data_IF_904145969850
#
_entry.id   IF_904145969850
#
_cell.length_a   1.000
_cell.length_b   1.000
_cell.length_c   1.000
_cell.angle_alpha   90.00
_cell.angle_beta   90.00
_cell.angle_gamma   90.00
#
_symmetry.space_group_name_H-M   'P 1'
#
loop_
_entity.id
_entity.type
_entity.pdbx_description
1 polymer ?
#
# COMPACT_ATOMS: atom_id res chain seq x y z
N UNK A 1 22.97 16.75 -8.11
CA UNK A 1 21.69 16.06 -7.96
C UNK A 1 20.43 17.23 -7.85
N UNK A 2 19.27 17.33 -8.20
CA UNK A 2 18.28 18.13 -8.80
C UNK A 2 17.52 18.65 -7.72
N UNK A 3 16.78 19.65 -7.79
CA UNK A 3 16.55 20.44 -6.51
C UNK A 3 15.15 20.84 -7.24
N UNK A 4 14.16 20.90 -6.43
CA UNK A 4 12.94 21.57 -6.32
C UNK A 4 12.99 22.87 -5.95
N UNK A 5 13.30 24.52 -6.28
CA UNK A 5 13.18 25.79 -5.78
C UNK A 5 11.48 26.42 -5.73
N UNK A 6 11.14 25.76 -6.63
CA UNK A 6 9.84 26.30 -6.60
C UNK A 6 8.04 25.58 -7.17
N UNK A 7 7.44 25.58 -6.37
CA UNK A 7 6.17 24.79 -6.70
C UNK A 7 4.92 26.15 -6.74
N UNK A 8 4.12 25.73 -8.27
CA UNK A 8 3.06 26.36 -8.32
C UNK A 8 1.78 25.49 -9.10
N UNK A 9 0.60 25.85 -8.58
CA UNK A 9 -0.46 25.04 -8.61
C UNK A 9 -1.22 26.07 -9.60
N UNK A 10 -1.77 25.80 -10.69
CA UNK A 10 -2.47 26.67 -11.83
C UNK A 10 -3.50 25.91 -12.07
N UNK A 11 -4.67 26.62 -12.49
CA UNK A 11 -6.50 26.07 -12.78
C UNK A 11 -5.72 25.69 -14.08
N UNK A 12 -6.11 24.54 -14.70
CA UNK A 12 -6.14 24.50 -16.20
C UNK A 12 -8.17 24.02 -16.42
N UNK A 13 -8.52 23.68 -17.67
CA UNK A 13 -9.63 22.92 -18.55
C UNK A 13 -10.49 22.73 -17.80
N UNK A 14 -9.48 21.50 -17.40
CA UNK A 14 -9.93 19.89 -16.68
C UNK A 14 -9.73 19.54 -15.92
N UNK A 15 -8.92 20.65 -14.99
CA UNK A 15 -8.39 20.93 -14.07
C UNK A 15 -7.38 21.27 -13.60
N UNK A 16 -5.86 20.91 -12.73
CA UNK A 16 -5.06 22.13 -12.58
C UNK A 16 -3.67 21.43 -12.96
N UNK A 17 -2.82 22.56 -13.11
CA UNK A 17 -1.19 21.71 -13.32
C UNK A 17 -0.56 21.98 -11.83
N UNK A 18 -0.14 21.22 -11.92
CA UNK A 18 1.02 21.04 -10.88
C UNK A 18 2.18 21.29 -10.99
N UNK A 19 2.95 22.58 -11.28
CA UNK A 19 4.24 23.28 -11.44
C UNK A 19 5.75 23.09 -10.42
N UNK A 20 6.41 21.95 -10.67
CA UNK A 20 7.74 21.91 -10.14
C UNK A 20 8.47 22.50 -10.58
N UNK A 21 8.82 23.48 -10.30
CA UNK A 21 10.50 24.53 -10.81
C UNK A 21 11.72 23.62 -10.44
N UNK A 22 12.66 23.23 -10.84
CA UNK A 22 13.69 22.29 -11.21
C UNK A 22 14.85 23.00 -11.58
N UNK A 23 16.24 22.77 -10.80
CA UNK A 23 17.73 23.29 -11.31
C UNK A 23 18.06 22.50 -12.39
N UNK A 24 17.43 21.67 -12.66
CA UNK A 24 17.98 20.73 -13.98
C UNK A 24 17.05 20.27 -14.88
N UNK A 25 17.47 20.25 -16.55
CA UNK A 25 16.47 20.24 -17.30
C UNK A 25 16.17 18.81 -17.29
N UNK A 26 17.15 17.90 -17.03
CA UNK A 26 17.13 16.23 -16.92
C UNK A 26 17.10 16.09 -15.82
N UNK A 27 15.69 15.86 -15.33
CA UNK A 27 15.16 15.56 -14.18
C UNK A 27 15.46 13.96 -14.05
N UNK A 28 15.33 13.85 -12.38
CA UNK A 28 15.54 12.54 -11.83
C UNK A 28 13.99 11.34 -12.34
N UNK A 29 13.81 10.05 -12.49
CA UNK A 29 13.12 9.76 -12.68
C UNK A 29 11.71 9.94 -11.67
N UNK A 30 10.83 9.59 -12.48
CA UNK A 30 9.46 10.00 -11.39
C UNK A 30 9.08 8.90 -11.45
N UNK A 31 8.51 8.33 -10.12
CA UNK A 31 7.72 6.98 -10.14
C UNK A 31 6.39 7.47 -9.62
N UNK A 32 5.55 7.04 -9.75
CA UNK A 32 3.93 7.31 -9.67
C UNK A 32 3.55 6.09 -9.14
N UNK A 33 2.37 6.33 -8.07
CA UNK A 33 0.80 5.33 -7.35
C UNK A 33 -0.04 6.46 -7.62
N UNK A 34 -1.10 4.87 -7.02
CA UNK A 34 -2.64 5.44 -6.82
C UNK A 34 -3.20 4.92 -5.68
N UNK A 35 -3.44 5.42 -4.78
CA UNK A 35 -4.26 4.46 -3.85
C UNK A 35 -5.10 5.20 -3.25
N UNK A 36 -6.77 4.17 -3.10
CA UNK A 36 -7.81 4.97 -3.24
C UNK A 36 -8.11 6.19 -3.80
N UNK A 37 -8.21 7.44 -2.99
CA UNK A 37 -8.66 8.68 -3.82
C UNK A 37 -7.91 9.57 -4.49
N UNK A 38 -6.01 8.62 -3.85
CA UNK A 38 -5.06 10.00 -4.13
C UNK A 38 -4.05 9.38 -5.37
N UNK A 39 -3.05 10.30 -6.12
CA UNK A 39 -2.53 10.13 -6.82
C UNK A 39 -0.70 10.29 -6.00
N UNK A 40 0.28 9.92 -6.32
CA UNK A 40 1.20 10.07 -5.95
C UNK A 40 2.59 10.26 -6.97
N UNK A 41 3.14 10.89 -6.84
CA UNK A 41 4.36 11.01 -7.49
C UNK A 41 5.65 11.45 -6.70
N UNK A 42 6.30 10.74 -7.17
CA UNK A 42 7.92 10.79 -6.48
C UNK A 42 9.02 10.67 -7.09
N UNK A 43 9.66 11.64 -7.66
CA UNK A 43 10.75 12.39 -7.92
C UNK A 43 12.09 12.16 -7.21
N UNK A 44 12.95 11.30 -7.93
CA UNK A 44 13.89 9.94 -6.73
C UNK A 44 15.36 11.78 -7.07
N UNK A 45 16.03 10.86 -6.72
CA UNK A 45 17.53 11.97 -7.30
C UNK A 45 17.38 13.42 -6.91
N UNK A 46 16.35 13.90 -6.05
CA UNK A 46 15.90 15.25 -5.62
C UNK A 46 15.47 15.81 -4.37
N UNK A 47 15.41 16.93 -4.66
CA UNK A 47 15.69 17.46 -3.00
C UNK A 47 14.71 18.78 -2.78
N UNK A 48 13.54 18.81 -2.26
CA UNK A 48 12.50 20.20 -1.93
C UNK A 48 13.57 20.99 -1.23
N UNK A 49 13.82 22.46 -2.02
CA UNK A 49 14.36 23.58 -1.71
C UNK A 49 13.57 24.69 -1.91
N UNK A 50 12.29 24.75 -1.09
CA UNK A 50 11.54 25.55 -1.31
C UNK A 50 11.94 26.95 -0.88
N UNK A 51 11.42 28.32 -1.71
CA UNK A 51 12.79 29.71 -1.08
C UNK A 51 11.39 29.99 0.19
N UNK A 52 10.02 29.42 0.28
CA UNK A 52 9.41 29.84 0.90
C UNK A 52 9.84 28.80 2.38
N UNK A 53 10.71 27.97 2.16
CA UNK A 53 11.00 27.32 3.29
C UNK A 53 10.22 26.51 4.49
N UNK A 54 8.66 26.12 3.59
CA UNK A 54 7.97 25.74 4.20
C UNK A 54 7.15 24.84 3.25
N UNK A 55 6.89 23.02 4.06
CA UNK A 55 5.64 22.59 3.40
C UNK A 55 4.64 23.18 2.30
N UNK A 56 4.53 22.80 1.00
CA UNK A 56 3.63 23.05 0.30
C UNK A 56 2.33 22.33 0.00
N UNK A 57 1.35 23.05 0.37
CA UNK A 57 -0.20 22.21 0.46
C UNK A 57 -0.89 23.42 -0.06
N UNK A 58 -1.66 22.91 -0.80
CA UNK A 58 -3.22 23.37 -1.38
C UNK A 58 -4.29 22.79 -0.91
N UNK A 59 -5.12 23.02 -0.47
CA UNK A 59 -6.42 22.68 -0.10
C UNK A 59 -7.64 22.79 -1.49
N UNK A 60 -8.33 22.22 -1.91
CA UNK A 60 -9.57 22.49 -2.67
C UNK A 60 -9.40 23.22 -4.19
N UNK A 61 -8.12 22.94 -5.03
CA UNK A 61 -7.23 23.89 -5.82
C UNK A 61 -8.65 23.56 -7.10
N UNK A 62 -9.27 22.53 -7.46
CA UNK A 62 -10.26 22.37 -8.49
C UNK A 62 -11.18 21.60 -7.94
N UNK A 63 -12.18 21.24 -9.02
CA UNK A 63 -13.43 20.73 -8.41
C UNK A 63 -13.12 18.88 -8.83
N UNK A 64 -13.57 18.17 -7.57
CA UNK A 64 -13.22 16.61 -8.05
C UNK A 64 -11.90 16.91 -7.29
N UNK A 65 -11.16 17.67 -6.83
CA UNK A 65 -9.65 17.61 -6.03
C UNK A 65 -9.58 18.03 -5.05
N UNK A 66 -9.45 17.44 -3.50
CA UNK A 66 -9.28 17.48 -1.93
C UNK A 66 -8.03 18.36 -1.76
N UNK A 67 -6.84 17.86 -2.54
CA UNK A 67 -5.46 18.49 -1.89
C UNK A 67 -4.73 18.43 -2.34
N UNK A 68 -3.65 19.12 -3.07
CA UNK A 68 -2.23 18.82 -3.18
C UNK A 68 -1.57 19.34 -2.40
N UNK A 69 -0.26 18.37 -2.19
CA UNK A 69 0.46 18.73 -1.06
C UNK A 69 2.26 18.11 -1.90
N UNK A 70 3.25 18.74 -1.42
CA UNK A 70 4.75 18.27 -1.99
C UNK A 70 5.30 18.72 -0.75
N UNK A 71 5.93 17.43 -0.62
CA UNK A 71 7.09 17.38 0.56
C UNK A 71 8.37 16.84 0.19
N UNK A 72 9.49 16.92 0.99
CA UNK A 72 10.54 15.83 0.94
C UNK A 72 10.27 15.04 1.38
N UNK A 73 10.40 13.59 1.13
CA UNK A 73 9.91 11.95 1.46
C UNK A 73 11.19 11.90 2.35
N UNK A 74 12.18 12.19 1.56
CA UNK A 74 13.60 11.55 2.51
C UNK A 74 14.81 12.62 1.88
N UNK A 75 15.89 12.12 2.17
CA UNK A 75 17.17 13.34 1.71
C UNK A 75 17.44 13.14 0.36
N UNK A 76 16.77 12.55 -0.48
CA UNK A 76 16.99 12.39 -2.01
C UNK A 76 15.96 12.14 -3.10
N UNK A 77 14.60 12.48 -2.41
CA UNK A 77 13.19 12.32 -2.85
C UNK A 77 12.23 13.14 -2.58
N UNK A 78 11.53 13.79 -3.16
CA UNK A 78 10.40 14.65 -3.37
C UNK A 78 8.69 13.77 -4.08
N UNK A 79 7.93 14.14 -2.90
CA UNK A 79 6.61 13.51 -3.17
C UNK A 79 5.79 14.06 -3.54
N UNK A 80 4.72 14.39 -4.43
CA UNK A 80 3.85 15.35 -4.60
C UNK A 80 2.59 14.19 -4.40
N UNK A 81 2.01 14.86 -3.91
CA UNK A 81 0.30 13.88 -3.49
C UNK A 81 -0.56 14.94 -3.86
N UNK A 82 -1.07 13.84 -5.07
CA UNK A 82 -2.66 14.51 -5.26
C UNK A 82 -3.80 13.69 -4.78
N UNK A 83 -4.93 14.66 -3.75
CA UNK A 83 -5.84 13.51 -3.46
C UNK A 83 -7.41 14.34 -4.57
N UNK A 84 -8.21 13.22 -4.87
CA UNK A 84 -9.18 13.18 -5.56
C UNK A 84 -10.59 13.46 -4.50
N UNK A 85 -12.10 13.72 -4.73
CA UNK A 85 -13.36 13.70 -3.91
C UNK A 85 -13.59 12.41 -3.69
N UNK A 86 -13.68 11.10 -4.69
CA UNK A 86 -14.64 9.79 -5.06
C UNK A 86 -13.61 8.97 -5.66
N UNK A 87 -12.41 9.65 -6.31
CA UNK A 87 -11.68 8.26 -7.11
C UNK A 87 -10.23 9.58 -7.25
N UNK A 88 -9.63 8.44 -7.57
CA UNK A 88 -8.11 9.15 -7.68
C UNK A 88 -7.82 10.07 -9.20
N UNK A 89 -7.34 11.50 -9.05
CA UNK A 89 -7.32 12.08 -9.90
C UNK A 89 -6.25 11.52 -11.31
N UNK A 90 -6.56 11.50 -12.66
CA UNK A 90 -5.97 11.09 -13.67
C UNK A 90 -5.03 11.82 -13.92
N UNK A 91 -3.50 11.73 -13.91
CA UNK A 91 -2.63 12.78 -13.85
C UNK A 91 -1.29 12.36 -15.26
N UNK A 92 -1.29 12.99 -15.75
CA UNK A 92 -0.27 13.36 -17.31
C UNK A 92 1.03 14.19 -16.57
N UNK A 93 2.12 13.08 -16.83
CA UNK A 93 3.41 14.12 -16.11
C UNK A 93 3.96 14.34 -17.55
N UNK A 94 4.37 15.72 -17.64
CA UNK A 94 5.40 16.44 -19.13
C UNK A 94 6.63 17.00 -18.38
N UNK A 95 7.28 17.15 -19.49
CA UNK A 95 8.88 17.74 -18.95
C UNK A 95 8.77 18.87 -19.85
N UNK A 96 9.49 20.03 -19.18
CA UNK A 96 9.67 21.43 -19.96
C UNK A 96 10.69 21.85 -19.91
N UNK A 97 11.62 22.45 -20.28
CA UNK A 97 12.89 23.32 -20.22
C UNK A 97 13.43 23.55 -18.52
N UNK A 98 13.52 22.29 -17.77
CA UNK A 98 13.47 22.57 -16.20
C UNK A 98 12.54 22.17 -15.33
N UNK A 99 11.50 22.20 -15.90
CA UNK A 99 10.10 22.41 -15.23
C UNK A 99 9.20 20.61 -15.40
N UNK A 100 8.87 20.02 -13.74
CA UNK A 100 7.77 18.89 -14.09
C UNK A 100 6.83 19.58 -13.94
N UNK A 101 5.71 19.60 -15.18
CA UNK A 101 4.33 19.63 -15.26
C UNK A 101 3.57 18.49 -15.04
N UNK A 102 2.56 18.82 -14.35
CA UNK A 102 1.79 17.29 -13.51
C UNK A 102 0.13 18.23 -13.88
N UNK A 103 -0.35 17.97 -15.27
CA UNK A 103 -1.27 18.32 -15.56
C UNK A 103 -2.24 16.67 -14.85
N UNK A 104 -3.19 17.76 -13.62
CA UNK A 104 -4.06 16.49 -12.79
C UNK A 104 -5.55 16.89 -13.88
N UNK A 105 -5.92 16.31 -14.35
CA UNK A 105 -7.48 15.89 -14.71
C UNK A 105 -8.40 15.75 -13.63
N UNK A 106 -9.56 16.13 -13.07
CA UNK A 106 -10.49 16.32 -12.51
C UNK A 106 -10.98 14.76 -12.63
N UNK A 107 -11.27 14.16 -11.48
CA UNK A 107 -12.07 12.58 -11.83
C UNK A 107 -13.32 13.11 -12.36
N UNK A 108 -13.78 12.43 -13.84
CA UNK A 108 -15.11 12.89 -14.31
C UNK A 108 -16.16 12.49 -13.29
N UNK A 109 -16.91 13.35 -12.86
CA UNK A 109 -17.87 12.84 -11.95
C UNK A 109 -19.20 12.06 -13.41
N UNK A 110 -18.98 10.65 -12.57
CA UNK A 110 -19.90 9.95 -13.96
C UNK A 110 -21.78 10.11 -13.45
N UNK A 111 -22.21 11.12 -14.35
CA UNK A 111 -23.77 11.58 -14.50
C UNK A 111 -23.97 10.18 -15.61
N UNK A 112 -24.28 9.40 -15.09
CA UNK A 112 -24.94 8.13 -16.10
C UNK A 112 -25.85 8.49 -17.12
N UNK A 113 -25.24 8.33 -18.39
CA UNK A 113 -26.06 8.41 -19.84
C UNK A 113 -25.13 7.25 -20.39
N UNK A 114 -26.19 6.13 -20.70
CA UNK A 114 -25.38 5.08 -21.54
C UNK A 114 -25.78 5.64 -23.14
N UNK A 115 -24.20 5.19 -23.94
CA UNK A 115 -24.50 5.06 -25.18
C UNK A 115 -23.61 4.62 -25.66
N UNK A 116 -23.22 3.36 -26.33
CA UNK A 116 -22.38 2.73 -26.90
C UNK A 116 -21.67 3.47 -28.17
N UNK A 117 -20.39 3.68 -27.92
CA UNK A 117 -19.64 3.50 -29.29
C UNK A 117 -18.60 3.03 -29.19
N UNK A 118 -18.45 1.76 -30.15
CA UNK A 118 -17.14 1.15 -30.27
C UNK A 118 -16.01 1.89 -31.21
N UNK A 119 -15.05 2.09 -30.62
CA UNK A 119 -13.49 1.67 -31.23
C UNK A 119 -12.47 1.90 -30.74
N UNK A 120 -11.75 -0.16 -30.84
CA UNK A 120 -10.51 -0.12 -30.92
C UNK A 120 -9.09 0.34 -31.18
N UNK A 121 -8.45 -0.12 -29.98
CA UNK A 121 -7.17 0.16 -29.73
C UNK A 121 -6.08 -0.76 -28.76
N UNK A 122 -5.38 -1.25 -29.65
CA UNK A 122 -4.16 -2.38 -29.03
C UNK A 122 -4.25 -2.24 -27.68
N UNK A 123 -4.35 -3.96 -27.54
CA UNK A 123 -3.92 -4.08 -26.28
C UNK A 123 -1.96 -4.02 -26.09
N UNK A 124 -1.38 -3.19 -25.21
CA UNK A 124 -0.02 -3.79 -24.53
C UNK A 124 -0.41 -4.26 -23.19
N UNK A 125 -0.17 -5.27 -22.73
CA UNK A 125 -0.59 -5.76 -21.89
C UNK A 125 0.89 -5.94 -20.94
N UNK A 126 0.69 -4.42 -20.33
CA UNK A 126 0.96 -4.59 -18.87
C UNK A 126 0.58 -5.00 -17.92
N UNK A 127 1.45 -6.27 -17.44
CA UNK A 127 1.59 -7.38 -16.50
C UNK A 127 1.24 -6.45 -14.56
N UNK A 128 -0.13 -6.91 -14.04
CA UNK A 128 -0.22 -6.46 -12.79
C UNK A 128 1.09 -6.23 -12.29
N UNK A 129 1.16 -5.46 -11.56
CA UNK A 129 2.45 -5.45 -10.46
C UNK A 129 2.32 -5.54 -9.37
N UNK A 130 2.00 -6.55 -8.87
CA UNK A 130 1.72 -6.56 -7.51
C UNK A 130 2.98 -6.02 -6.17
N UNK A 131 1.63 -4.95 -5.70
CA UNK A 131 2.03 -4.15 -4.73
C UNK A 131 2.70 -4.04 -3.12
N UNK A 132 3.89 -4.18 -2.82
CA UNK A 132 3.76 -4.36 -1.39
C UNK A 132 4.08 -3.33 -0.17
N UNK A 133 2.72 -3.59 0.48
CA UNK A 133 2.60 -2.51 1.46
C UNK A 133 2.58 -2.68 2.91
N UNK A 134 3.87 -3.42 3.51
CA UNK A 134 4.33 -3.14 4.53
C UNK A 134 3.67 -2.07 5.85
N UNK A 135 2.64 -1.88 5.83
CA UNK A 135 1.56 -1.12 6.45
C UNK A 135 2.29 -0.07 7.25
N UNK A 136 3.17 0.65 7.27
CA UNK A 136 3.42 1.85 7.63
C UNK A 136 4.50 2.71 7.33
N UNK A 137 5.16 2.09 5.84
CA UNK A 137 6.77 2.37 5.00
C UNK A 137 6.58 2.59 4.15
N UNK A 138 7.06 3.41 3.36
CA UNK A 138 7.06 3.67 1.78
C UNK A 138 6.77 2.49 1.12
N UNK A 139 5.89 2.23 0.33
CA UNK A 139 5.52 1.18 -0.85
C UNK A 139 6.75 1.52 -1.54
N UNK A 140 7.30 -0.15 -1.22
CA UNK A 140 8.57 -0.47 -1.72
C UNK A 140 8.40 -0.89 -3.31
N UNK A 141 8.53 -0.97 -4.06
CA UNK A 141 8.15 -2.36 -5.40
C UNK A 141 8.69 -3.79 -4.61
N UNK A 142 8.04 -5.02 -5.03
CA UNK A 142 8.74 -6.37 -4.67
C UNK A 142 9.95 -6.30 -5.46
N UNK A 143 10.29 -5.66 -6.61
CA UNK A 143 11.96 -5.90 -7.38
C UNK A 143 13.07 -5.21 -6.66
N UNK A 144 12.74 -4.29 -5.41
CA UNK A 144 13.73 -3.30 -4.99
C UNK A 144 13.65 -4.23 -3.15
N UNK A 145 12.73 -4.91 -3.26
CA UNK A 145 13.60 -5.40 -1.88
C UNK A 145 14.53 -6.50 -2.50
N UNK A 146 15.60 -6.66 -0.94
CA UNK A 146 16.45 -7.62 -1.91
C UNK A 146 16.02 -8.79 -0.94
N UNK A 147 14.81 -9.39 -0.50
CA UNK A 147 13.71 -10.56 0.33
C UNK A 147 13.18 -11.52 -0.66
N UNK A 148 12.65 -12.08 -0.27
CA UNK A 148 11.59 -13.48 -0.48
C UNK A 148 10.19 -12.21 0.00
N UNK A 149 9.47 -11.69 -0.89
CA UNK A 149 7.89 -11.29 -0.33
C UNK A 149 6.71 -11.90 -0.98
N UNK A 150 5.91 -12.39 -0.03
CA UNK A 150 4.75 -13.40 -0.75
C UNK A 150 3.57 -12.25 -0.35
N UNK A 151 2.60 -12.12 -0.92
CA UNK A 151 1.14 -11.34 -0.80
C UNK A 151 0.14 -12.26 -0.88
N UNK A 152 -0.77 -12.15 -0.01
CA UNK A 152 -1.83 -12.42 -0.66
C UNK A 152 -3.38 -11.64 0.23
N UNK A 153 -3.94 -11.22 -0.98
CA UNK A 153 -5.27 -10.02 -1.08
C UNK A 153 -6.94 -11.20 -0.07
N UNK A 154 -7.03 -10.20 0.64
CA UNK A 154 -8.77 -11.33 0.66
C UNK A 154 -8.85 -12.08 0.08
N UNK A 155 -9.37 -11.57 -1.26
CA UNK A 155 -9.62 -12.48 -2.50
C UNK A 155 -9.10 -13.54 -2.72
N UNK A 156 -7.83 -13.75 -2.90
CA UNK A 156 -6.93 -15.00 -2.85
C UNK A 156 -7.07 -15.51 -1.57
N UNK A 157 -7.16 -15.28 -0.32
CA UNK A 157 -6.94 -15.79 0.15
C UNK A 157 -8.57 -17.14 1.12
N UNK A 158 -9.40 -15.81 0.58
CA UNK A 158 -10.82 -17.04 0.04
C UNK A 158 -11.66 -17.73 -0.88
N UNK A 159 -10.14 -17.37 -1.77
CA UNK A 159 -10.45 -18.98 -2.79
C UNK A 159 -9.37 -19.90 -2.67
N UNK A 160 -8.40 -19.71 -2.22
CA UNK A 160 -7.32 -20.90 -1.81
C UNK A 160 -7.22 -21.31 -0.41
N UNK A 161 -7.84 -20.97 0.48
CA UNK A 161 -8.81 -21.48 1.67
C UNK A 161 -10.03 -21.03 1.87
N UNK A 162 -10.90 -22.37 1.57
CA UNK A 162 -12.57 -22.44 1.71
C UNK A 162 -12.85 -22.19 3.29
N UNK A 163 -12.97 -20.79 3.78
CA UNK A 163 -13.17 -19.94 5.26
C UNK A 163 -11.90 -20.29 6.25
N UNK A 164 -10.96 -19.62 5.56
CA UNK A 164 -9.78 -19.24 6.54
C UNK A 164 -10.47 -18.43 7.91
N UNK A 165 -10.70 -18.48 8.86
CA UNK A 165 -10.88 -18.03 10.00
C UNK A 165 -10.03 -17.16 11.07
N UNK A 166 -8.74 -17.34 10.80
CA UNK A 166 -7.95 -17.02 11.61
C UNK A 166 -6.66 -16.38 10.61
N UNK A 167 -5.74 -15.30 11.13
CA UNK A 167 -4.69 -15.23 10.43
C UNK A 167 -3.82 -16.68 10.21
N UNK A 168 -3.49 -16.88 11.94
CA UNK A 168 -3.01 -18.71 11.24
C UNK A 168 -3.19 -18.98 10.02
N UNK A 169 -4.53 -19.41 10.23
CA UNK A 169 -5.26 -20.55 9.07
C UNK A 169 -4.62 -20.08 7.58
N UNK A 170 -4.88 -18.40 7.37
CA UNK A 170 -4.35 -17.76 6.05
C UNK A 170 -3.12 -17.85 6.19
N UNK A 171 -2.43 -18.15 6.54
CA UNK A 171 -0.61 -17.97 6.23
C UNK A 171 -0.68 -19.57 5.69
N UNK A 172 -1.06 -20.99 6.48
CA UNK A 172 -1.20 -21.29 5.59
C UNK A 172 -1.24 -21.77 4.10
N UNK A 173 -2.18 -21.17 3.45
CA UNK A 173 -1.38 -20.63 2.03
C UNK A 173 -0.31 -20.08 1.48
N UNK A 174 0.51 -19.62 2.23
CA UNK A 174 1.85 -19.17 1.89
C UNK A 174 2.84 -19.96 2.22
N UNK A 175 4.09 -20.30 1.19
CA UNK A 175 5.11 -21.00 0.73
C UNK A 175 5.77 -21.12 1.92
N UNK A 176 6.56 -21.98 2.06
CA UNK A 176 6.86 -22.16 3.43
C UNK A 176 6.83 -21.40 4.46
N UNK A 177 5.66 -21.40 5.16
CA UNK A 177 5.26 -20.74 6.30
C UNK A 177 4.53 -22.31 6.87
N UNK A 178 4.56 -22.64 8.45
CA UNK A 178 3.94 -23.33 8.63
C UNK A 178 3.42 -22.99 10.15
N UNK A 179 2.55 -23.66 11.03
CA UNK A 179 1.39 -22.80 11.86
C UNK A 179 1.92 -24.10 12.94
N UNK A 180 2.39 -23.80 14.01
CA UNK A 180 2.45 -24.45 14.79
C UNK A 180 1.86 -24.51 16.04
N UNK A 181 0.82 -25.42 15.50
CA UNK A 181 -0.74 -25.16 16.80
C UNK A 181 0.04 -25.56 18.57
N UNK A 182 -0.37 -24.50 19.29
CA UNK A 182 -0.20 -24.52 20.80
C UNK A 182 -1.30 -25.19 21.35
N UNK A 183 -2.32 -24.67 20.77
CA UNK A 183 -4.19 -25.63 21.20
C UNK A 183 -4.59 -25.58 19.96
N UNK A 184 -6.56 -25.71 20.43
CA UNK A 184 -7.01 -25.60 19.13
C UNK A 184 -7.51 -24.34 18.84
N UNK A 185 -7.21 -23.27 19.83
CA UNK A 185 -7.44 -21.91 19.28
C UNK A 185 -5.62 -20.74 19.23
N UNK A 186 -4.75 -21.81 19.34
CA UNK A 186 -3.25 -21.04 19.59
C UNK A 186 -2.76 -21.33 18.66
N UNK A 187 -1.61 -21.23 18.03
CA UNK A 187 -0.74 -21.30 17.01
C UNK A 187 0.16 -19.90 16.89
N UNK A 188 1.59 -20.62 16.29
CA UNK A 188 2.61 -19.68 15.98
C UNK A 188 3.01 -19.94 14.52
N UNK A 189 3.55 -18.58 14.07
CA UNK A 189 3.90 -18.69 12.67
C UNK A 189 5.54 -19.46 12.75
N UNK A 190 5.81 -20.13 11.83
CA UNK A 190 7.28 -21.01 11.60
C UNK A 190 7.42 -20.77 10.53
N UNK A 191 8.38 -19.64 10.18
CA UNK A 191 9.13 -18.91 8.46
C UNK A 191 10.12 -19.63 8.44
N UNK A 192 10.63 -20.50 7.50
CA UNK A 192 11.19 -21.23 6.84
C UNK A 192 12.14 -21.86 8.06
N UNK A 193 11.51 -22.28 9.19
CA UNK A 193 12.65 -22.77 10.23
C UNK A 193 12.34 -22.20 11.29
N UNK A 194 12.32 -20.86 11.26
CA UNK A 194 12.52 -19.95 12.20
C UNK A 194 11.28 -19.48 13.14
N UNK A 195 11.06 -19.06 14.13
CA UNK A 195 9.99 -19.32 15.49
C UNK A 195 9.60 -18.34 15.95
N UNK A 196 9.14 -17.89 17.04
CA UNK A 196 8.51 -17.19 18.30
C UNK A 196 9.58 -15.46 18.09
N UNK A 197 10.18 -15.33 18.81
CA UNK A 197 10.36 -13.25 18.82
C UNK A 197 11.57 -13.24 17.74
N UNK A 198 11.32 -14.53 16.74
CA UNK A 198 12.49 -14.01 15.52
C UNK A 198 11.16 -13.31 14.29
N UNK A 199 10.02 -13.78 14.28
CA UNK A 199 9.13 -13.33 13.36
C UNK A 199 8.36 -12.33 14.09
N UNK A 200 8.89 -10.65 13.43
CA UNK A 200 8.49 -9.82 13.54
C UNK A 200 6.33 -9.73 13.46
N UNK A 201 5.60 -9.52 13.74
CA UNK A 201 4.39 -9.15 13.79
C UNK A 201 3.79 -7.99 13.55
N UNK A 202 3.06 -7.32 12.27
CA UNK A 202 2.93 -6.14 12.48
C UNK A 202 1.09 -5.95 12.26
N UNK A 203 0.63 -5.07 12.60
CA UNK A 203 -0.72 -4.93 12.55
C UNK A 203 -0.98 -3.24 11.69
N UNK A 204 -1.62 -2.98 10.58
CA UNK A 204 -1.28 -1.72 10.11
C UNK A 204 -0.35 -0.95 10.65
N UNK A 205 0.64 -1.95 10.56
CA UNK A 205 2.41 -0.98 10.36
C UNK A 205 2.69 -1.08 11.84
N UNK A 206 2.03 -1.21 13.04
CA UNK A 206 2.04 -1.12 14.27
C UNK A 206 2.63 -2.46 14.76
N UNK A 207 4.07 -2.50 15.55
CA UNK A 207 4.49 -3.72 16.40
C UNK A 207 2.90 -4.21 16.65
N UNK A 208 3.17 -5.24 16.90
CA UNK A 208 2.55 -6.24 18.16
C UNK A 208 3.61 -6.76 18.81
N UNK A 209 3.50 -6.79 20.64
CA UNK A 209 4.42 -7.64 21.33
C UNK A 209 4.51 -8.85 20.92
N UNK A 210 5.43 -9.61 20.87
CA UNK A 210 5.84 -10.80 20.61
C UNK A 210 5.74 -12.05 21.97
N UNK A 211 5.69 -13.29 21.92
CA UNK A 211 6.02 -13.56 23.36
C UNK A 211 6.83 -14.53 22.78
N UNK A 212 7.25 -15.42 24.08
CA UNK A 212 8.68 -16.04 23.62
C UNK A 212 8.41 -17.69 22.77
N UNK A 213 6.91 -17.67 22.54
CA UNK A 213 6.26 -19.09 21.01
C UNK A 213 5.86 -17.98 20.40
N UNK A 214 6.17 -16.70 20.36
CA UNK A 214 5.27 -15.98 19.34
C UNK A 214 3.93 -15.50 19.33
N UNK A 215 3.77 -14.87 18.47
CA UNK A 215 2.12 -14.25 18.84
C UNK A 215 1.25 -15.44 18.53
N UNK A 216 0.27 -15.48 18.98
CA UNK A 216 -0.67 -16.14 18.70
C UNK A 216 -2.18 -15.45 17.42
N UNK A 217 -1.52 -16.49 16.43
CA UNK A 217 -2.59 -15.76 15.53
C UNK A 217 -3.46 -17.16 14.89
N UNK A 218 -4.33 -17.93 16.43
CA UNK A 218 -5.50 -18.87 16.19
C UNK A 218 -7.00 -17.73 16.70
N UNK A 219 -6.32 -16.36 17.27
CA UNK A 219 -7.17 -15.62 17.80
C UNK A 219 -7.17 -14.46 17.56
N UNK A 220 -7.33 -13.93 16.18
CA UNK A 220 -7.57 -12.68 15.60
C UNK A 220 -8.96 -12.23 15.61
N UNK A 221 -9.02 -10.95 16.55
CA UNK A 221 -10.25 -10.00 16.35
C UNK A 221 -11.05 -9.05 14.99
N UNK A 222 -9.69 -9.23 14.00
CA UNK A 222 -9.73 -8.32 12.82
C UNK A 222 -9.96 -8.91 11.59
N UNK A 223 -10.98 -8.46 10.59
CA UNK A 223 -10.67 -8.44 9.16
C UNK A 223 -9.32 -8.26 8.33
N UNK A 224 -8.87 -9.25 7.48
CA UNK A 224 -7.69 -8.94 7.07
C UNK A 224 -8.03 -8.68 5.65
N UNK A 225 -7.74 -7.95 5.28
CA UNK A 225 -7.80 -7.32 3.83
C UNK A 225 -6.75 -7.84 2.77
N UNK A 226 -5.45 -7.78 3.42
CA UNK A 226 -4.26 -8.54 2.78
C UNK A 226 -3.00 -8.69 3.83
N UNK A 227 -2.40 -10.07 3.57
CA UNK A 227 -1.60 -10.60 4.38
C UNK A 227 -0.09 -10.21 3.49
N UNK A 228 0.99 -9.65 4.14
CA UNK A 228 2.25 -9.94 2.98
C UNK A 228 3.49 -10.45 4.35
N UNK A 229 4.12 -10.93 3.71
CA UNK A 229 4.94 -11.71 4.31
C UNK A 229 6.32 -11.77 4.03
N UNK A 230 7.23 -11.38 4.42
CA UNK A 230 8.96 -11.10 4.23
C UNK A 230 9.19 -12.18 4.92
N UNK A 231 10.47 -12.69 3.82
CA UNK A 231 10.93 -14.20 5.01
C UNK A 231 12.57 -13.44 4.67
N UNK A 232 13.48 -13.91 5.50
CA UNK A 232 14.74 -13.62 5.72
C UNK A 232 14.96 -12.25 6.78
N UNK A 233 16.33 -12.18 6.90
CA UNK A 233 16.45 -11.16 7.73
C UNK A 233 16.02 -9.80 7.57
N UNK A 234 14.79 -8.91 8.05
CA UNK A 234 14.73 -7.20 8.05
C UNK A 234 14.54 -6.50 9.18
N UNK A 235 16.21 -7.11 10.13
CA UNK A 235 16.20 -6.15 11.45
C UNK A 235 16.31 -4.89 11.32
N UNK A 236 17.24 -4.63 10.13
CA UNK A 236 17.73 -3.01 10.08
C UNK A 236 16.24 -2.33 9.65
N UNK A 237 15.60 -2.75 8.99
CA UNK A 237 14.02 -2.08 8.62
C UNK A 237 13.11 -2.31 10.21
N UNK A 238 13.09 -3.62 10.44
CA UNK A 238 11.96 -3.85 11.44
C UNK A 238 12.21 -4.10 12.89
N UNK A 239 13.49 -3.80 13.47
CA UNK A 239 14.19 -4.34 14.47
C UNK A 239 14.66 -5.33 15.50
N UNK A 240 14.77 -5.66 16.26
CA UNK A 240 15.40 -6.86 16.66
C UNK A 240 14.65 -8.17 16.75
N UNK A 241 13.19 -8.12 16.41
CA UNK A 241 12.74 -9.35 16.25
C UNK A 241 11.95 -9.60 15.39
N UNK A 242 13.24 -9.10 13.83
CA UNK A 242 12.50 -9.70 12.44
C UNK A 242 13.57 -10.35 12.20
N UNK A 243 14.06 -11.34 12.45
CA UNK A 243 15.63 -11.98 12.19
C UNK A 243 15.42 -12.94 11.21
N UNK A 244 14.09 -13.94 11.62
CA UNK A 244 13.45 -14.45 10.64
C UNK A 244 12.25 -14.38 9.43
N UNK A 245 11.98 -13.03 9.92
CA UNK A 245 11.21 -12.45 8.75
C UNK A 245 9.84 -11.85 9.60
N UNK A 246 8.88 -10.94 8.63
CA UNK A 246 7.99 -10.05 8.86
C UNK A 246 6.40 -10.25 8.30
N UNK A 247 5.70 -10.55 9.42
CA UNK A 247 4.42 -10.65 8.97
C UNK A 247 3.33 -9.62 9.21
N UNK A 248 3.19 -9.07 8.29
CA UNK A 248 2.19 -7.83 7.83
C UNK A 248 0.99 -8.41 7.68
N UNK A 249 -0.16 -7.90 8.85
CA UNK A 249 -1.17 -7.77 8.73
C UNK A 249 -1.88 -6.32 8.04
N UNK A 250 -2.72 -6.47 7.26
CA UNK A 250 -3.50 -5.05 6.83
C UNK A 250 -4.88 -5.32 7.27
N UNK A 251 -5.52 -4.47 8.04
CA UNK A 251 -6.67 -4.88 8.36
C UNK A 251 -7.57 -4.46 7.41
N UNK A 252 -9.07 -4.75 6.91
CA UNK A 252 -9.75 -4.20 6.26
C UNK A 252 -10.40 -2.41 6.48
N UNK A 253 -10.18 -1.54 6.10
CA UNK A 253 -11.02 -0.52 6.14
C UNK A 253 -12.36 -0.23 6.62
N UNK A 254 -12.90 0.38 7.49
CA UNK A 254 -14.69 0.02 7.29
C UNK A 254 -15.12 0.76 6.91
N UNK A 255 -16.32 0.48 5.86
CA UNK A 255 -16.57 1.94 5.16
C UNK A 255 -17.69 2.32 5.79
N UNK A 256 -18.16 3.21 5.95
CA UNK A 256 -19.38 4.25 6.70
C UNK A 256 -20.26 3.61 6.29
N UNK A 257 -20.69 3.44 4.76
CA UNK A 257 -21.64 3.14 4.31
C UNK A 257 -22.05 1.57 4.34
N UNK A 258 -21.31 0.60 4.48
CA UNK A 258 -21.02 -0.67 4.37
C UNK A 258 -22.49 -1.11 5.50
N UNK A 259 -23.10 -2.17 5.06
CA UNK A 259 -24.36 -2.62 5.98
C UNK A 259 -23.31 -3.46 6.94
N UNK A 260 -23.98 -3.19 8.45
CA UNK A 260 -23.61 -3.92 9.22
C UNK A 260 -24.07 -5.69 9.03
N UNK A 261 -22.61 -6.25 8.99
CA UNK A 261 -22.79 -7.46 9.08
C UNK A 261 -22.16 -8.15 10.34
N UNK A 262 -22.37 -9.37 10.88
CA UNK A 262 -22.14 -10.19 11.74
C UNK A 262 -21.88 -11.45 11.07
N UNK A 263 -20.57 -11.80 11.06
CA UNK A 263 -20.12 -13.34 10.43
C UNK A 263 -19.86 -14.47 11.78
N UNK A 264 -20.61 -15.56 11.76
CA UNK A 264 -20.48 -16.29 13.08
C UNK A 264 -20.10 -18.04 12.71
N UNK A 265 -19.52 -18.51 13.38
CA UNK A 265 -18.51 -19.86 13.02
C UNK A 265 -19.34 -20.34 14.25
N UNK A 266 -19.84 -21.60 13.77
CA UNK A 266 -20.27 -23.20 14.49
C UNK A 266 -18.84 -24.02 14.13
N UNK A 267 -18.48 -24.97 15.10
CA UNK A 267 -17.42 -25.80 15.32
C UNK A 267 -18.43 -27.05 16.21
N UNK A 268 -18.17 -28.38 15.25
CA UNK A 268 -18.09 -29.59 15.68
C UNK A 268 -17.66 -30.52 15.60
N UNK A 269 -17.78 -31.22 17.03
CA UNK A 269 -16.31 -32.59 16.64
C UNK A 269 -16.66 -33.91 17.25
N UNK A 270 -17.24 -34.91 16.58
CA UNK A 270 -17.51 -36.06 16.88
C UNK A 270 -16.39 -37.25 17.80
N UNK A 271 -17.37 -37.60 19.28
CA UNK A 271 -16.03 -38.12 19.98
C UNK A 271 -16.27 -39.87 19.57
N UNK A 272 -15.69 -40.13 19.74
CA UNK A 272 -15.92 -41.70 20.07
C UNK A 272 -15.44 -42.12 20.74
N UNK A 273 -16.45 -42.44 21.72
CA UNK A 273 -16.50 -43.65 23.01
C UNK A 273 -15.83 -44.54 22.72
N UNK A 274 -15.00 -44.61 23.65
CA UNK A 274 -13.56 -45.62 23.64
C UNK A 274 -13.88 -47.10 25.05
#
# INVERSE_FOLDING_TARGET
MNQVTDVTVNPAKEGIEVILQTTSPKLSKVVSSTYEKTYIAELTNTQLRLESGKPFNVSNPANGITSVTVTSFNTSSVRTVVTGIDSPPAVKIEQSDGNLVLTVAAPAQTSASAEPQELTAKQEQESDIELSVTANRPTTLLREILATVDIKTEEELEREEALPRTVGEQLQAFPGIVINRLGVLSGSANVRGLTGERIGVLVDGESLPNLEFGLDLGSDPFRVERLEVLKGSASSIYGADAFGGVISIITTTPKPDAPFGVRAFAFGGGFVRI
#
